data_IF_068725630775
#
_entry.id   IF_068725630775
#
_cell.length_a   1.000
_cell.length_b   1.000
_cell.length_c   1.000
_cell.angle_alpha   90.00
_cell.angle_beta   90.00
_cell.angle_gamma   90.00
#
_symmetry.space_group_name_H-M   'P 1'
#
loop_
_entity.id
_entity.type
_entity.pdbx_description
1 polymer ?
#
# COMPACT_ATOMS: atom_id res chain seq x y z
N UNK A 1 69.60 23.76 -2.08
CA UNK A 1 68.68 23.85 -2.25
C UNK A 1 67.17 22.87 -2.39
N UNK A 2 66.48 22.34 -1.71
CA UNK A 2 65.39 22.59 -0.43
C UNK A 2 64.36 22.94 -1.36
N UNK A 3 63.39 22.46 -1.54
CA UNK A 3 62.21 23.01 -2.07
C UNK A 3 61.33 21.29 -1.88
N UNK A 4 60.96 21.40 -0.31
CA UNK A 4 60.01 20.35 0.10
C UNK A 4 58.49 20.90 -0.83
N UNK A 5 57.62 19.69 -1.53
CA UNK A 5 56.28 20.13 -0.91
C UNK A 5 55.90 19.88 0.38
N UNK A 6 55.01 20.39 1.00
CA UNK A 6 54.24 19.67 2.64
C UNK A 6 53.50 18.73 2.25
N UNK A 7 53.62 17.86 2.46
CA UNK A 7 52.52 16.86 2.51
C UNK A 7 51.47 17.44 2.74
N UNK A 8 50.21 17.02 2.04
CA UNK A 8 48.91 17.06 2.19
C UNK A 8 49.06 15.78 3.22
N UNK A 9 48.36 15.51 4.25
CA UNK A 9 48.33 15.17 5.42
C UNK A 9 47.29 14.79 4.60
N UNK A 10 47.20 13.56 4.45
CA UNK A 10 45.76 12.72 4.29
C UNK A 10 44.56 12.73 5.87
N UNK A 11 43.87 13.29 6.15
CA UNK A 11 42.84 13.53 6.84
C UNK A 11 42.90 11.65 7.64
N UNK A 12 42.55 11.24 8.34
CA UNK A 12 42.44 10.03 9.10
C UNK A 12 41.13 9.70 8.26
N UNK A 13 41.04 8.73 7.47
CA UNK A 13 39.46 7.99 7.36
C UNK A 13 38.75 7.53 7.98
N UNK A 14 37.87 8.06 8.45
CA UNK A 14 36.61 8.21 9.11
C UNK A 14 36.68 6.98 10.14
N UNK A 15 36.42 7.43 11.30
CA UNK A 15 36.32 6.66 12.32
C UNK A 15 35.20 5.92 12.21
N UNK A 16 34.99 5.16 11.51
CA UNK A 16 33.11 4.47 11.48
C UNK A 16 32.04 4.63 12.43
N UNK A 17 31.26 5.66 12.19
CA UNK A 17 30.49 6.25 12.91
C UNK A 17 29.65 5.10 13.36
N UNK A 18 30.05 4.57 14.45
CA UNK A 18 28.97 3.70 15.45
C UNK A 18 27.48 4.04 15.51
N UNK A 19 26.86 3.47 14.72
CA UNK A 19 25.54 3.91 14.59
C UNK A 19 24.87 2.72 15.67
N UNK A 20 25.19 1.44 16.13
CA UNK A 20 24.38 0.49 16.79
C UNK A 20 23.83 0.92 17.93
N UNK A 21 24.54 1.41 18.92
CA UNK A 21 23.96 2.46 20.06
C UNK A 21 22.46 3.24 19.58
N UNK A 22 22.24 3.82 18.42
CA UNK A 22 21.41 5.09 18.07
C UNK A 22 20.72 4.24 17.36
N UNK A 23 20.37 3.41 16.48
CA UNK A 23 19.67 1.88 16.38
C UNK A 23 19.11 1.23 16.83
N UNK A 24 19.71 0.82 18.36
CA UNK A 24 19.39 0.11 19.06
C UNK A 24 18.07 0.78 19.78
N UNK A 25 18.17 2.23 20.20
CA UNK A 25 16.96 3.00 20.47
C UNK A 25 16.39 3.26 19.97
N UNK A 26 16.28 3.80 18.29
CA UNK A 26 15.06 3.70 17.62
C UNK A 26 14.62 2.65 17.37
N UNK A 27 14.86 1.39 17.33
CA UNK A 27 14.66 0.12 16.99
C UNK A 27 13.21 0.29 18.49
N UNK A 28 14.26 0.49 19.77
CA UNK A 28 13.48 0.12 20.79
C UNK A 28 12.41 1.16 21.11
N UNK A 29 12.79 2.47 20.61
CA UNK A 29 10.99 3.28 20.78
C UNK A 29 10.21 3.17 19.51
N UNK A 30 10.89 2.99 18.48
CA UNK A 30 9.87 3.27 17.16
C UNK A 30 9.61 2.05 16.64
N UNK A 31 10.11 1.13 16.84
CA UNK A 31 10.41 -0.29 15.88
C UNK A 31 11.47 0.05 14.56
N UNK A 32 11.91 0.96 14.07
CA UNK A 32 11.99 0.87 12.79
C UNK A 32 13.47 0.40 12.52
N UNK A 33 14.02 -0.18 11.68
CA UNK A 33 15.38 -0.74 11.46
C UNK A 33 15.79 -0.06 9.78
N UNK A 34 16.89 -0.19 10.46
CA UNK A 34 18.07 0.48 9.32
C UNK A 34 19.24 -0.21 9.22
N UNK A 35 18.99 -0.44 7.85
CA UNK A 35 20.03 -1.46 7.22
C UNK A 35 20.19 -1.33 5.34
N UNK A 36 21.56 -1.05 4.62
CA UNK A 36 21.67 -0.96 3.51
C UNK A 36 21.28 0.69 3.16
N UNK A 37 20.66 0.65 2.40
CA UNK A 37 20.46 2.15 2.12
C UNK A 37 19.30 3.07 2.98
N UNK A 38 18.57 2.64 3.69
CA UNK A 38 18.02 2.81 5.11
C UNK A 38 18.80 3.54 5.91
N UNK A 39 20.21 2.82 6.13
CA UNK A 39 21.20 3.25 7.11
C UNK A 39 21.82 4.48 6.77
N UNK A 40 21.68 5.09 5.15
CA UNK A 40 22.15 6.31 4.54
C UNK A 40 21.18 7.41 5.19
N UNK A 41 19.97 7.12 4.88
CA UNK A 41 18.68 7.82 5.10
C UNK A 41 19.00 8.09 6.70
N UNK A 42 19.01 7.41 7.74
CA UNK A 42 19.92 7.62 8.99
C UNK A 42 20.40 8.65 8.96
N UNK A 43 21.77 8.14 8.63
CA UNK A 43 22.80 9.08 8.78
C UNK A 43 22.75 10.41 8.44
N UNK A 44 22.34 10.44 7.55
CA UNK A 44 21.82 11.92 6.41
C UNK A 44 21.06 12.50 7.34
N UNK A 45 20.25 11.86 8.53
CA UNK A 45 18.82 12.53 9.07
C UNK A 45 19.67 12.92 10.66
N UNK A 46 20.12 12.51 11.08
CA UNK A 46 21.31 12.12 12.72
C UNK A 46 22.33 13.60 12.23
N UNK A 47 23.08 13.84 11.00
CA UNK A 47 24.15 14.77 10.82
C UNK A 47 23.33 15.93 10.48
N UNK A 48 22.13 16.22 10.15
CA UNK A 48 20.88 17.26 10.08
C UNK A 48 21.17 17.65 11.39
N UNK A 49 20.34 16.97 12.29
CA UNK A 49 20.02 17.20 13.44
C UNK A 49 20.86 18.03 14.40
N UNK A 50 22.38 16.81 14.49
CA UNK A 50 23.24 17.35 15.11
C UNK A 50 23.80 18.85 15.12
N UNK A 51 24.07 19.11 13.14
CA UNK A 51 24.04 20.32 12.97
C UNK A 51 23.15 21.64 13.53
N UNK A 52 21.61 21.32 13.03
CA UNK A 52 20.81 22.44 14.03
C UNK A 52 20.43 22.13 15.82
N UNK A 53 21.26 21.24 16.08
CA UNK A 53 21.67 21.50 18.13
C UNK A 53 23.38 21.88 18.16
N UNK A 54 24.08 21.90 17.09
CA UNK A 54 25.26 22.41 17.19
C UNK A 54 26.38 21.09 18.22
N UNK A 55 25.65 20.01 18.24
CA UNK A 55 26.46 18.93 18.43
C UNK A 55 27.23 18.26 18.30
N UNK A 56 28.93 18.03 19.06
CA UNK A 56 29.88 17.52 18.20
C UNK A 56 29.92 16.42 17.96
N UNK A 57 29.27 15.31 18.58
CA UNK A 57 29.23 13.99 18.62
C UNK A 57 27.62 13.06 18.23
N UNK A 58 27.88 12.20 17.54
CA UNK A 58 26.81 11.04 17.56
C UNK A 58 26.30 10.84 19.42
N UNK A 59 27.39 10.57 19.78
CA UNK A 59 27.45 10.14 21.62
C UNK A 59 26.68 10.92 22.33
N UNK A 60 27.28 12.38 22.37
CA UNK A 60 26.76 13.45 22.79
C UNK A 60 25.31 13.47 22.33
N UNK A 61 24.87 13.39 20.70
CA UNK A 61 23.54 13.53 19.95
C UNK A 61 22.56 12.10 21.16
N UNK A 62 23.25 10.72 21.25
CA UNK A 62 22.68 9.80 21.76
C UNK A 62 22.21 10.19 23.26
N UNK A 63 23.02 10.72 23.88
CA UNK A 63 22.81 10.86 25.49
C UNK A 63 21.55 12.00 25.37
N UNK A 64 21.63 13.02 24.89
CA UNK A 64 20.64 14.38 24.56
C UNK A 64 19.27 13.30 24.25
N UNK A 65 18.93 12.59 23.45
CA UNK A 65 17.94 11.64 23.07
C UNK A 65 17.55 10.84 24.11
N UNK A 66 17.90 10.66 24.84
CA UNK A 66 17.61 9.78 25.95
C UNK A 66 16.75 11.04 27.45
N UNK A 67 17.32 12.36 27.10
CA UNK A 67 16.33 13.05 28.23
C UNK A 67 15.73 14.14 27.59
N UNK A 68 15.93 14.35 26.42
CA UNK A 68 14.93 15.73 25.42
C UNK A 68 13.95 15.10 24.96
N UNK A 69 12.93 14.74 25.08
CA UNK A 69 11.67 13.89 23.89
C UNK A 69 11.23 14.97 23.43
N UNK A 70 11.40 16.82 23.36
CA UNK A 70 11.31 17.45 22.58
C UNK A 70 12.41 17.00 20.69
N UNK A 71 13.58 16.86 20.92
CA UNK A 71 14.34 16.46 20.18
C UNK A 71 14.17 15.02 19.67
N UNK A 72 13.88 14.15 20.43
CA UNK A 72 13.06 12.93 20.38
C UNK A 72 11.92 13.05 18.95
N UNK A 73 11.04 13.43 19.48
CA UNK A 73 9.83 13.93 18.37
C UNK A 73 10.89 14.66 17.32
N UNK A 74 11.53 15.33 17.19
CA UNK A 74 12.44 16.02 15.74
C UNK A 74 12.95 14.81 14.97
N UNK A 75 13.61 14.04 15.76
CA UNK A 75 13.99 12.97 15.29
C UNK A 75 13.42 12.00 14.42
N UNK A 76 12.34 12.01 14.84
CA UNK A 76 11.23 10.71 14.47
C UNK A 76 10.64 11.07 13.47
N UNK A 77 10.13 12.74 13.23
CA UNK A 77 9.50 13.63 12.17
C UNK A 77 10.68 13.37 10.62
N UNK A 78 11.87 12.76 11.13
CA UNK A 78 13.31 13.05 10.06
C UNK A 78 13.16 11.75 9.57
N UNK A 79 12.60 10.32 9.91
CA UNK A 79 12.74 9.27 10.11
C UNK A 79 11.57 9.08 9.74
N UNK A 80 10.40 9.26 9.70
CA UNK A 80 9.12 9.11 9.27
C UNK A 80 8.82 8.95 7.83
N UNK A 81 8.52 7.84 7.12
CA UNK A 81 8.18 7.90 6.01
C UNK A 81 6.82 8.58 5.79
N UNK A 82 5.98 9.79 5.38
CA UNK A 82 4.72 10.08 5.59
C UNK A 82 4.17 10.20 4.35
N UNK A 83 4.48 9.28 3.23
CA UNK A 83 3.69 9.37 2.10
C UNK A 83 2.28 8.81 2.40
N UNK A 84 0.76 9.86 2.32
CA UNK A 84 -0.30 9.15 2.08
C UNK A 84 -0.94 10.14 1.09
N UNK A 85 -2.15 9.90 1.14
CA UNK A 85 -3.41 10.62 0.31
C UNK A 85 -4.86 9.97 0.37
N UNK A 86 -5.67 10.73 -0.02
CA UNK A 86 -7.05 10.38 0.42
C UNK A 86 -7.64 9.81 -0.98
N UNK A 87 -8.45 8.81 -0.26
CA UNK A 87 -8.55 7.39 -1.03
C UNK A 87 -7.71 6.37 -1.39
N UNK A 88 -6.63 6.41 -0.56
CA UNK A 88 -5.93 5.13 -0.78
C UNK A 88 -6.46 3.72 -0.66
N UNK A 89 -6.37 3.22 -1.88
CA UNK A 89 -6.57 1.29 -1.78
C UNK A 89 -8.35 1.65 -1.24
N UNK A 90 -9.12 2.38 -2.23
CA UNK A 90 -10.47 2.24 -1.74
C UNK A 90 -11.16 1.36 -1.84
N UNK A 91 -10.64 -0.19 -2.43
CA UNK A 91 -11.51 -0.98 -1.80
C UNK A 91 -11.17 -1.20 0.03
N UNK A 92 -10.86 -0.64 0.34
CA UNK A 92 -10.88 -1.32 1.74
C UNK A 92 -11.72 -0.04 2.45
N UNK A 93 -11.77 1.37 2.09
CA UNK A 93 -13.04 2.15 2.22
C UNK A 93 -14.42 1.78 1.93
N UNK A 94 -14.54 0.38 0.74
CA UNK A 94 -15.89 -0.32 0.82
C UNK A 94 -16.15 -0.99 1.30
N UNK A 95 -15.14 -1.58 1.59
CA UNK A 95 -15.15 -3.09 2.73
C UNK A 95 -15.63 -2.66 4.23
N UNK A 96 -15.11 -1.21 4.34
CA UNK A 96 -15.54 -0.63 5.62
C UNK A 96 -16.86 -0.12 5.94
N UNK A 97 -17.59 0.60 4.70
CA UNK A 97 -18.50 1.29 4.63
C UNK A 97 -19.54 0.47 3.68
N UNK A 98 -19.78 -0.83 3.24
CA UNK A 98 -20.64 -1.72 2.36
C UNK A 98 -20.85 -3.18 3.19
N UNK A 99 -19.93 -3.50 3.83
CA UNK A 99 -19.57 -4.50 4.44
C UNK A 99 -20.02 -4.72 6.45
N UNK A 100 -18.66 -4.24 6.37
CA UNK A 100 -18.32 -3.75 8.13
C UNK A 100 -19.40 -3.19 8.90
N UNK A 101 -19.02 -2.13 8.49
CA UNK A 101 -20.14 -1.18 9.04
C UNK A 101 -21.73 -1.56 8.90
N UNK A 102 -22.04 -1.96 8.02
CA UNK A 102 -23.75 -2.42 7.99
C UNK A 102 -23.90 -3.97 8.63
N UNK A 103 -22.96 -4.35 8.85
CA UNK A 103 -23.03 -5.74 10.23
C UNK A 103 -22.59 -5.33 10.98
N UNK A 104 -21.93 -4.28 11.29
CA UNK A 104 -21.61 -3.70 12.93
C UNK A 104 -22.55 -2.63 13.35
N UNK A 105 -23.35 -2.16 12.57
CA UNK A 105 -24.72 -1.19 12.84
C UNK A 105 -25.73 -2.28 13.28
N UNK A 106 -25.96 -3.12 11.83
CA UNK A 106 -27.59 -4.26 12.56
C UNK A 106 -27.18 -4.89 13.99
N UNK A 107 -26.02 -5.23 14.57
CA UNK A 107 -25.67 -5.85 15.81
C UNK A 107 -26.02 -4.89 17.32
N UNK A 108 -25.98 -3.74 16.83
CA UNK A 108 -25.35 -2.47 17.71
C UNK A 108 -27.26 -2.53 18.03
N UNK A 109 -27.09 -1.64 19.55
CA UNK A 109 -28.21 -0.39 19.95
C UNK A 109 -28.05 0.61 19.32
N UNK A 110 -29.14 1.41 18.76
CA UNK A 110 -28.78 2.45 17.95
C UNK A 110 -28.52 4.04 19.01
N UNK A 111 -27.74 3.62 20.30
CA UNK A 111 -27.24 4.54 20.75
C UNK A 111 -25.93 4.58 20.83
N UNK A 112 -25.25 3.42 20.13
CA UNK A 112 -23.72 3.49 20.33
C UNK A 112 -22.85 3.34 19.07
N UNK A 113 -21.98 4.28 19.17
CA UNK A 113 -21.69 4.85 17.90
C UNK A 113 -20.34 3.32 17.54
N UNK A 114 -20.11 3.28 15.94
CA UNK A 114 -19.43 2.10 15.54
C UNK A 114 -17.98 3.23 15.65
N UNK A 115 -16.85 2.22 16.53
CA UNK A 115 -15.53 3.43 16.89
C UNK A 115 -14.58 2.74 16.00
N UNK A 116 -13.87 3.54 15.44
CA UNK A 116 -13.17 3.77 14.36
C UNK A 116 -11.72 4.19 14.51
N UNK A 117 -10.49 3.29 14.40
CA UNK A 117 -9.61 3.60 14.87
C UNK A 117 -8.62 3.84 13.78
N UNK A 118 -7.51 4.74 13.35
CA UNK A 118 -6.77 4.99 11.98
C UNK A 118 -5.30 5.12 13.39
N UNK A 119 -4.64 4.26 13.13
CA UNK A 119 -2.91 4.19 13.69
C UNK A 119 -2.25 4.47 12.22
N UNK A 120 -1.39 5.52 12.96
CA UNK A 120 -0.50 5.67 11.58
C UNK A 120 -1.09 6.44 10.66
N UNK A 121 -2.10 7.68 11.00
CA UNK A 121 -2.34 8.43 10.07
C UNK A 121 -1.63 9.14 9.35
N UNK A 122 -0.60 9.94 10.14
CA UNK A 122 0.45 10.63 9.16
C UNK A 122 -0.29 12.29 8.95
N UNK A 123 -0.43 12.67 7.61
CA UNK A 123 -0.88 13.73 7.82
C UNK A 123 -2.68 13.82 7.65
N UNK A 124 -3.28 12.60 7.99
CA UNK A 124 -4.58 12.75 8.21
C UNK A 124 -4.98 12.74 6.80
N UNK A 125 -4.94 11.98 6.08
CA UNK A 125 -5.82 11.92 4.70
C UNK A 125 -6.30 10.66 5.28
N UNK A 126 -5.83 9.65 5.56
CA UNK A 126 -6.74 8.25 5.97
C UNK A 126 -7.92 8.60 6.79
N UNK A 127 -7.87 9.28 7.97
CA UNK A 127 -9.05 9.25 9.06
C UNK A 127 -10.11 10.16 8.37
N UNK A 128 -9.72 11.10 7.26
CA UNK A 128 -10.31 12.23 6.60
C UNK A 128 -11.13 11.66 5.40
N UNK A 129 -10.59 10.69 4.48
CA UNK A 129 -11.31 9.50 3.60
C UNK A 129 -12.10 8.68 4.53
N UNK A 130 -11.82 7.97 5.29
CA UNK A 130 -12.70 7.50 6.00
C UNK A 130 -14.19 7.81 6.77
N UNK A 131 -13.95 9.19 7.52
CA UNK A 131 -15.03 10.04 7.55
C UNK A 131 -15.66 10.44 5.96
N UNK A 132 -15.37 10.82 4.84
CA UNK A 132 -16.06 11.04 3.68
C UNK A 132 -16.66 10.14 3.57
N UNK A 133 -15.82 8.75 2.80
CA UNK A 133 -16.27 7.46 2.42
C UNK A 133 -17.95 7.23 3.47
N UNK A 134 -17.57 7.51 4.87
CA UNK A 134 -19.02 6.90 5.47
C UNK A 134 -20.14 8.04 5.48
N UNK A 135 -19.92 9.31 5.33
CA UNK A 135 -20.76 10.34 4.89
C UNK A 135 -21.36 10.42 3.72
N UNK A 136 -20.30 9.45 2.64
CA UNK A 136 -21.36 9.69 1.24
C UNK A 136 -22.49 8.38 1.46
N UNK A 137 -22.00 7.47 2.26
CA UNK A 137 -22.47 5.89 2.04
C UNK A 137 -24.43 6.07 3.33
N UNK A 138 -24.22 6.93 4.37
CA UNK A 138 -25.04 7.11 5.63
C UNK A 138 -25.19 8.24 5.80
N UNK A 139 -24.81 9.50 4.86
CA UNK A 139 -25.31 11.13 4.86
C UNK A 139 -25.00 11.39 6.09
N UNK A 140 -25.97 12.38 6.60
CA UNK A 140 -26.12 13.20 7.50
C UNK A 140 -26.24 11.99 9.19
N UNK A 141 -26.25 11.19 9.17
CA UNK A 141 -26.30 10.18 9.26
C UNK A 141 -25.24 9.74 10.17
N UNK A 142 -23.99 9.85 9.32
CA UNK A 142 -22.69 9.34 9.90
C UNK A 142 -22.51 9.83 10.83
N UNK A 143 -21.90 11.01 11.17
CA UNK A 143 -21.43 11.87 12.41
C UNK A 143 -22.45 11.19 13.61
N UNK A 144 -23.28 10.61 13.78
CA UNK A 144 -24.33 10.02 14.83
C UNK A 144 -23.92 8.27 14.57
N UNK A 145 -23.92 7.59 13.50
CA UNK A 145 -23.54 6.30 13.91
C UNK A 145 -21.79 6.17 14.08
N UNK A 146 -20.90 7.03 13.88
CA UNK A 146 -19.51 6.16 13.84
C UNK A 146 -18.68 7.66 14.80
N UNK A 147 -17.78 6.54 15.38
CA UNK A 147 -16.66 7.77 15.81
C UNK A 147 -15.34 7.59 15.10
N UNK A 148 -14.40 8.56 14.76
CA UNK A 148 -13.76 7.72 14.50
C UNK A 148 -12.02 8.58 14.87
N UNK A 149 -11.14 8.07 15.73
CA UNK A 149 -10.23 8.00 16.27
C UNK A 149 -8.47 8.02 15.41
N UNK A 150 -8.13 8.85 15.46
CA UNK A 150 -6.54 8.45 14.58
C UNK A 150 -5.71 9.00 15.35
N UNK A 151 -4.43 8.23 15.06
CA UNK A 151 -2.99 9.14 15.88
C UNK A 151 -1.88 8.67 15.49
N UNK A 152 -0.53 9.15 15.42
CA UNK A 152 0.68 8.91 14.88
C UNK A 152 1.44 9.25 15.37
N UNK A 153 2.80 9.26 15.32
CA UNK A 153 3.93 9.49 16.29
C UNK A 153 4.55 10.17 15.67
N UNK A 154 4.45 10.71 14.76
CA UNK A 154 4.69 12.21 13.99
C UNK A 154 3.82 13.29 14.37
N UNK A 155 4.41 13.95 15.22
CA UNK A 155 3.96 15.33 15.74
C UNK A 155 3.54 16.26 14.52
N UNK A 156 4.75 15.93 13.58
CA UNK A 156 4.95 17.10 12.70
C UNK A 156 3.38 16.89 11.49
N UNK A 157 3.71 15.86 11.24
CA UNK A 157 2.60 14.45 10.62
C UNK A 157 1.21 15.03 11.34
N UNK A 158 0.96 15.19 12.36
CA UNK A 158 0.11 15.02 12.84
C UNK A 158 -0.81 16.96 13.20
N UNK A 159 0.33 18.03 13.26
CA UNK A 159 -0.27 19.15 13.10
C UNK A 159 -0.78 19.63 11.48
N UNK A 160 -0.30 19.17 10.40
CA UNK A 160 -0.58 18.89 9.01
C UNK A 160 -1.84 18.74 9.27
N UNK A 161 -2.42 17.20 9.55
CA UNK A 161 -3.61 16.91 9.69
C UNK A 161 -4.64 17.77 10.41
N UNK A 162 -3.93 18.19 11.82
CA UNK A 162 -4.95 19.17 12.03
C UNK A 162 -5.50 20.77 11.75
N UNK A 163 -4.35 21.17 10.63
CA UNK A 163 -4.45 22.15 9.92
C UNK A 163 -5.69 21.98 8.92
N UNK A 164 -5.32 20.75 8.04
CA UNK A 164 -6.56 20.07 7.43
C UNK A 164 -5.87 20.90 5.86
N UNK A 165 -4.96 21.30 5.59
CA UNK A 165 -4.43 22.05 4.30
C UNK A 165 -3.66 20.66 3.74
N UNK A 166 -4.18 20.55 2.25
CA UNK A 166 -3.80 19.82 0.97
C UNK A 166 -2.96 20.17 0.22
N UNK A 167 -2.00 19.65 -0.55
CA UNK A 167 -1.36 20.16 -2.12
C UNK A 167 -1.95 19.16 -2.55
N UNK A 168 -1.79 19.36 -3.68
CA UNK A 168 -2.24 18.42 -5.09
C UNK A 168 -1.93 17.18 -5.11
N UNK A 169 -0.86 16.94 -4.51
CA UNK A 169 -0.57 15.46 -4.51
C UNK A 169 -0.97 14.54 -3.35
N UNK A 170 -1.74 15.50 -2.53
CA UNK A 170 -3.05 14.60 -1.47
C UNK A 170 -3.90 14.27 -2.27
N UNK A 171 -4.46 14.46 -3.27
CA UNK A 171 -5.68 14.42 -4.13
C UNK A 171 -5.35 13.26 -5.56
N UNK A 172 -4.49 13.01 -5.66
CA UNK A 172 -4.16 12.17 -6.98
C UNK A 172 -4.93 11.07 -7.06
N UNK A 173 -5.67 10.54 -6.26
CA UNK A 173 -6.51 9.31 -6.25
C UNK A 173 -7.62 10.02 -6.14
N UNK A 174 -8.02 10.95 -5.79
CA UNK A 174 -9.40 11.16 -4.85
C UNK A 174 -10.58 11.51 -5.83
N UNK A 175 -11.34 11.62 -6.34
CA UNK A 175 -12.31 11.88 -7.52
C UNK A 175 -12.84 13.23 -7.47
N UNK A 176 -12.34 14.13 -8.52
CA UNK A 176 -12.65 15.74 -8.89
C UNK A 176 -14.26 16.02 -7.76
N UNK A 177 -14.82 15.43 -7.96
CA UNK A 177 -16.63 15.52 -7.25
C UNK A 177 -16.27 15.31 -5.77
N UNK A 178 -15.40 14.65 -5.04
CA UNK A 178 -15.33 14.49 -3.52
C UNK A 178 -14.83 15.47 -3.51
N UNK A 179 -13.31 15.65 -4.11
CA UNK A 179 -12.94 17.00 -4.10
C UNK A 179 -13.78 18.40 -3.88
N UNK A 180 -14.29 18.61 -4.76
CA UNK A 180 -15.09 19.34 -4.98
C UNK A 180 -16.00 19.80 -3.59
N UNK A 181 -16.85 18.98 -3.51
CA UNK A 181 -18.08 18.65 -2.12
C UNK A 181 -17.24 19.16 -0.75
N UNK A 182 -16.05 18.55 -0.45
CA UNK A 182 -15.40 18.13 1.16
C UNK A 182 -14.71 19.01 1.18
N UNK A 183 -14.13 19.92 -0.10
CA UNK A 183 -12.61 20.86 0.20
C UNK A 183 -12.91 22.53 0.14
N UNK A 184 -12.38 23.23 0.34
CA UNK A 184 -12.09 24.74 0.03
C UNK A 184 -11.07 24.67 -0.19
N UNK A 185 -11.10 25.43 -1.81
CA UNK A 185 -10.28 26.24 -2.22
C UNK A 185 -9.49 27.36 -1.22
N UNK A 186 -8.48 27.12 -1.05
CA UNK A 186 -7.81 28.28 -0.14
C UNK A 186 -6.62 29.40 -1.13
N UNK A 187 -6.00 28.62 -2.00
CA UNK A 187 -5.01 28.73 -2.85
C UNK A 187 -4.72 27.89 -4.12
N UNK A 188 -4.54 28.40 -5.18
CA UNK A 188 -4.02 27.88 -6.25
C UNK A 188 -3.44 26.19 -6.33
N UNK A 189 -2.59 26.44 -5.32
CA UNK A 189 -1.73 25.41 -4.93
C UNK A 189 -2.38 24.51 -3.36
N UNK A 190 -3.28 24.64 -2.38
CA UNK A 190 -4.17 24.23 -1.54
C UNK A 190 -5.16 24.32 -1.66
N UNK A 191 -6.11 23.50 -0.61
CA UNK A 191 -7.21 23.31 -0.50
C UNK A 191 -7.44 22.61 1.14
N UNK A 192 -8.39 23.19 1.60
CA UNK A 192 -8.61 23.01 2.80
C UNK A 192 -10.07 22.19 3.25
N UNK A 193 -9.69 21.26 3.88
CA UNK A 193 -11.08 20.35 4.25
C UNK A 193 -11.77 20.50 4.91
N UNK A 194 -13.18 20.37 4.56
CA UNK A 194 -14.21 21.09 5.26
C UNK A 194 -14.53 21.06 6.63
N UNK A 195 -14.84 22.15 7.55
CA UNK A 195 -14.61 21.71 9.42
C UNK A 195 -15.29 20.74 9.78
N UNK A 196 -16.70 20.45 8.79
CA UNK A 196 -18.20 19.24 9.59
C UNK A 196 -17.22 17.99 9.64
N UNK A 197 -16.63 17.93 8.54
CA UNK A 197 -15.55 16.50 8.40
C UNK A 197 -14.33 16.69 9.16
N UNK A 198 -13.55 17.63 9.47
CA UNK A 198 -12.43 17.79 10.40
C UNK A 198 -12.87 17.49 11.65
N UNK A 199 -14.22 17.80 12.09
CA UNK A 199 -14.68 17.82 13.53
C UNK A 199 -15.15 16.30 13.58
N UNK A 200 -15.06 15.56 12.69
CA UNK A 200 -15.52 13.77 12.94
C UNK A 200 -14.16 13.32 13.42
N UNK A 201 -13.47 13.81 13.45
CA UNK A 201 -11.85 13.44 13.47
C UNK A 201 -11.06 13.37 14.49
N UNK A 202 -11.20 12.70 15.82
CA UNK A 202 -9.97 13.19 16.98
C UNK A 202 -8.53 12.46 16.78
N UNK A 203 -7.87 13.45 17.04
CA UNK A 203 -6.43 13.39 16.37
C UNK A 203 -5.33 13.25 17.85
N UNK A 204 -4.86 12.06 18.30
CA UNK A 204 -3.89 11.85 19.24
C UNK A 204 -2.50 11.50 18.65
N UNK A 205 -1.43 12.25 19.58
CA UNK A 205 -0.02 11.93 19.04
C UNK A 205 -0.11 10.17 20.22
N UNK A 206 0.36 9.29 19.15
CA UNK A 206 0.60 7.65 19.84
C UNK A 206 1.46 7.23 19.18
N UNK A 207 2.36 6.02 19.76
CA UNK A 207 3.04 4.99 19.17
C UNK A 207 2.53 3.83 19.61
N UNK A 208 2.08 3.19 18.05
CA UNK A 208 1.85 1.90 18.03
C UNK A 208 2.74 1.01 19.08
N UNK A 209 3.73 0.75 19.18
CA UNK A 209 4.75 -0.17 19.68
C UNK A 209 4.97 0.18 21.48
N UNK A 210 4.87 1.63 21.97
CA UNK A 210 5.36 1.37 23.06
C UNK A 210 4.49 2.31 23.74
N UNK A 211 4.70 2.76 24.94
CA UNK A 211 3.62 3.47 25.46
C UNK A 211 2.02 2.63 26.18
N UNK A 212 1.30 3.13 26.59
CA UNK A 212 -0.35 3.01 27.08
C UNK A 212 -1.26 4.17 26.12
N UNK A 213 -1.79 3.23 25.29
CA UNK A 213 -2.80 3.43 24.94
C UNK A 213 -3.94 4.58 25.77
N UNK A 214 -4.44 6.02 25.35
CA UNK A 214 -5.72 6.08 25.91
C UNK A 214 -6.79 4.89 26.46
N UNK A 215 -7.42 5.55 27.92
CA UNK A 215 -8.28 4.56 28.05
C UNK A 215 -9.70 4.55 26.60
N UNK A 216 -9.48 5.47 26.69
CA UNK A 216 -11.11 6.13 25.79
C UNK A 216 -10.77 5.66 24.49
N UNK A 217 -9.55 4.92 23.95
CA UNK A 217 -9.31 3.88 22.57
C UNK A 217 -9.74 2.17 23.13
N UNK A 218 -10.21 2.04 24.17
CA UNK A 218 -10.17 0.61 24.02
C UNK A 218 -11.84 0.29 23.27
N UNK A 219 -12.27 -1.37 23.00
CA UNK A 219 -13.43 -1.14 22.61
C UNK A 219 -13.83 -0.88 21.25
N UNK A 220 -12.32 -0.44 20.52
CA UNK A 220 -12.96 -0.08 19.21
C UNK A 220 -13.70 -1.45 17.96
N UNK A 221 -14.06 -1.13 17.17
CA UNK A 221 -14.79 -2.11 16.09
C UNK A 221 -14.08 -2.28 14.99
N UNK A 222 -13.62 -0.94 14.64
CA UNK A 222 -12.50 -1.42 13.30
C UNK A 222 -11.10 -0.45 13.16
N UNK A 223 -10.20 -1.41 13.43
CA UNK A 223 -8.57 -0.52 13.56
C UNK A 223 -7.71 -0.60 12.13
N UNK A 224 -7.13 0.64 11.62
CA UNK A 224 -7.18 0.84 10.20
C UNK A 224 -5.03 0.39 11.15
N UNK A 225 -4.52 0.12 10.51
CA UNK A 225 -3.02 -0.24 10.35
C UNK A 225 -2.44 -0.10 9.00
N UNK A 226 -2.55 0.96 8.38
CA UNK A 226 -1.83 0.36 6.71
C UNK A 226 -0.74 1.20 6.53
N UNK A 227 -0.10 0.85 5.56
CA UNK A 227 1.24 0.92 5.05
C UNK A 227 2.24 1.67 5.97
N UNK A 228 2.09 1.21 7.35
CA UNK A 228 3.03 1.67 8.40
C UNK A 228 3.93 0.27 8.58
N UNK A 229 3.42 -0.87 8.60
CA UNK A 229 4.37 -2.32 9.08
C UNK A 229 5.17 -2.49 8.51
N UNK A 230 5.17 -1.88 7.18
CA UNK A 230 6.39 -2.13 6.17
C UNK A 230 8.04 -1.91 6.70
N UNK A 231 7.71 -1.10 7.66
CA UNK A 231 9.17 -0.63 8.45
C UNK A 231 9.68 -1.28 9.56
N UNK A 232 9.01 -2.28 9.43
CA UNK A 232 9.10 -2.92 11.35
C UNK A 232 9.74 -4.67 10.62
N UNK A 233 10.29 -5.27 11.38
CA UNK A 233 10.54 -6.72 11.38
C UNK A 233 9.69 -7.40 12.05
N UNK A 234 9.11 -8.53 11.77
CA UNK A 234 8.25 -9.56 11.91
C UNK A 234 8.22 -9.48 13.83
N UNK A 235 9.19 -9.61 14.23
CA UNK A 235 8.89 -9.28 15.75
C UNK A 235 8.28 -8.20 16.32
N UNK A 236 8.49 -7.23 15.62
CA UNK A 236 7.91 -5.89 15.94
C UNK A 236 6.49 -5.93 15.46
N UNK A 237 5.81 -6.14 14.27
CA UNK A 237 5.08 -6.42 13.66
C UNK A 237 4.09 -7.28 14.76
N UNK A 238 4.34 -8.49 15.11
CA UNK A 238 3.62 -9.14 15.92
C UNK A 238 3.07 -8.49 17.11
N UNK A 239 4.55 -7.81 17.56
CA UNK A 239 4.00 -6.97 19.05
C UNK A 239 2.98 -5.73 18.81
N UNK A 240 3.15 -4.95 17.87
CA UNK A 240 1.95 -4.23 17.08
C UNK A 240 0.79 -5.01 17.43
N UNK A 241 0.86 -5.74 16.48
CA UNK A 241 -0.84 -6.41 16.39
C UNK A 241 -1.78 -7.12 17.47
N UNK A 242 -0.61 -7.61 18.70
CA UNK A 242 -1.02 -7.76 19.52
C UNK A 242 -1.49 -6.75 20.36
N UNK A 243 -1.21 -5.97 20.65
CA UNK A 243 -1.23 -4.66 21.01
C UNK A 243 -2.49 -4.29 20.40
N UNK A 244 -2.73 -4.17 19.39
CA UNK A 244 -3.92 -3.48 18.26
C UNK A 244 -5.06 -4.16 18.72
N UNK A 245 -4.73 -5.59 19.00
CA UNK A 245 -5.87 -6.71 19.20
C UNK A 245 -6.64 -6.63 20.64
N UNK A 246 -5.81 -5.95 21.07
CA UNK A 246 -6.07 -5.40 22.82
C UNK A 246 -7.44 -4.39 22.59
N UNK A 247 -7.41 -3.33 21.67
CA UNK A 247 -7.82 -2.06 21.80
C UNK A 247 -9.30 -2.41 20.97
N UNK A 248 -9.10 -3.92 20.17
CA UNK A 248 -10.40 -4.04 19.70
C UNK A 248 -11.36 -4.77 20.53
N UNK A 249 -13.05 -5.21 20.80
CA UNK A 249 -13.80 -5.61 20.76
C UNK A 249 -13.67 -7.03 20.06
N UNK A 250 -14.54 -7.85 20.88
CA UNK A 250 -14.77 -9.70 20.34
C UNK A 250 -15.52 -9.11 19.01
N UNK A 251 -15.26 -9.93 17.98
CA UNK A 251 -15.65 -9.94 16.75
C UNK A 251 -15.45 -8.32 15.92
N UNK A 252 -14.50 -7.50 16.42
CA UNK A 252 -13.72 -6.45 15.77
C UNK A 252 -12.60 -6.65 14.58
N UNK A 253 -12.66 -5.88 13.87
CA UNK A 253 -12.09 -6.09 12.27
C UNK A 253 -10.36 -5.38 12.83
N UNK A 254 -9.27 -5.56 12.37
CA UNK A 254 -8.05 -4.78 11.87
C UNK A 254 -7.77 -5.32 10.01
N UNK A 255 -7.75 -3.79 9.46
CA UNK A 255 -7.76 -3.72 8.55
C UNK A 255 -6.25 -3.24 8.35
N UNK A 256 -4.60 -4.13 7.57
CA UNK A 256 -3.58 -3.49 6.99
C UNK A 256 -4.04 -3.41 5.72
N UNK A 257 -2.62 -2.84 5.23
CA UNK A 257 -2.51 -2.21 3.75
C UNK A 257 -2.35 -3.76 2.81
N UNK A 258 -2.81 -3.54 1.81
CA UNK A 258 -3.11 -5.32 0.90
C UNK A 258 -1.64 -5.35 0.31
N UNK A 259 -0.48 -5.17 0.44
CA UNK A 259 0.61 -5.55 0.09
C UNK A 259 1.19 -6.16 2.09
N UNK A 260 0.99 -6.15 2.77
CA UNK A 260 1.10 -5.95 4.29
C UNK A 260 0.43 -7.10 4.95
N UNK A 261 -0.67 -7.74 4.35
CA UNK A 261 -1.69 -8.86 4.74
C UNK A 261 -0.86 -9.87 5.63
N UNK A 262 0.05 -10.45 4.44
CA UNK A 262 0.62 -12.06 4.65
C UNK A 262 1.66 -11.77 5.51
N UNK A 263 2.28 -10.81 5.50
CA UNK A 263 3.73 -10.26 6.68
C UNK A 263 3.04 -9.99 7.51
N UNK A 264 1.63 -9.78 8.07
CA UNK A 264 1.09 -9.93 9.03
C UNK A 264 0.12 -10.87 9.70
N UNK A 265 -0.05 -11.81 8.96
CA UNK A 265 -0.67 -13.22 9.47
C UNK A 265 0.50 -13.53 10.25
N UNK A 266 0.27 -13.26 12.32
CA UNK A 266 0.80 -14.35 13.01
C UNK A 266 0.27 -15.53 13.84
N UNK A 267 -0.90 -15.54 13.17
CA UNK A 267 -2.26 -16.14 14.01
C UNK A 267 -2.45 -15.49 15.10
N UNK A 268 -2.25 -14.62 15.39
CA UNK A 268 -3.10 -14.20 16.83
C UNK A 268 -4.51 -13.56 16.31
N UNK A 269 -4.63 -13.23 15.20
CA UNK A 269 -6.35 -12.98 14.89
C UNK A 269 -6.44 -13.91 13.58
N UNK A 270 -7.95 -14.04 13.01
CA UNK A 270 -8.06 -14.79 11.94
C UNK A 270 -7.98 -14.05 10.53
N UNK A 271 -7.01 -14.64 9.82
CA UNK A 271 -7.31 -13.89 8.62
C UNK A 271 -8.94 -14.11 7.79
N UNK A 272 -9.58 -13.04 7.32
CA UNK A 272 -10.30 -13.31 6.49
C UNK A 272 -10.38 -12.24 4.85
N UNK A 273 -11.24 -12.54 4.19
CA UNK A 273 -11.48 -12.39 2.98
C UNK A 273 -12.78 -12.13 2.43
N UNK A 274 -13.00 -11.01 1.99
CA UNK A 274 -14.41 -10.82 1.48
C UNK A 274 -14.20 -9.99 0.12
N UNK A 275 -14.54 -10.28 -1.15
CA UNK A 275 -14.29 -9.22 -2.26
C UNK A 275 -13.27 -8.86 -2.97
N UNK A 276 -12.34 -9.90 -2.47
CA UNK A 276 -11.04 -9.81 -2.77
C UNK A 276 -10.07 -8.88 -2.18
N UNK A 277 -10.75 -8.39 -0.76
CA UNK A 277 -10.31 -7.32 0.55
C UNK A 277 -10.05 -8.56 1.33
N UNK A 278 -8.88 -8.74 2.07
CA UNK A 278 -8.08 -9.37 2.94
C UNK A 278 -8.39 -8.19 4.29
N UNK A 279 -8.79 -9.10 5.70
CA UNK A 279 -9.09 -8.17 7.18
C UNK A 279 -8.42 -8.77 8.01
N UNK A 280 -8.34 -8.74 9.10
CA UNK A 280 -8.46 -10.03 10.05
C UNK A 280 -9.29 -9.76 11.50
N UNK A 281 -10.16 -10.76 11.96
CA UNK A 281 -10.90 -10.63 12.28
C UNK A 281 -10.39 -10.86 14.00
N UNK A 282 -11.12 -10.33 14.47
CA UNK A 282 -10.78 -10.17 16.30
C UNK A 282 -11.82 -11.60 17.05
N UNK A 283 -11.66 -12.16 16.56
CA UNK A 283 -12.59 -13.92 17.05
C UNK A 283 -11.55 -14.32 18.61
N UNK A 284 -12.04 -14.10 19.42
CA UNK A 284 -11.48 -15.23 20.38
C UNK A 284 -11.51 -16.71 19.97
N UNK A 285 -10.46 -17.23 19.79
CA UNK A 285 -10.14 -18.99 19.20
C UNK A 285 -10.75 -19.37 20.75
N UNK A 286 -11.77 -19.56 21.22
CA UNK A 286 -12.13 -20.78 22.50
C UNK A 286 -11.83 -22.13 21.94
N UNK A 287 -10.64 -22.04 22.77
CA UNK A 287 -9.60 -23.10 22.52
C UNK A 287 -10.30 -24.68 23.01
N UNK A 288 -11.00 -24.73 22.51
CA UNK A 288 -12.40 -25.63 23.02
C UNK A 288 -13.13 -26.64 21.89
N UNK A 289 -13.03 -26.15 20.60
CA UNK A 289 -13.46 -26.75 19.27
C UNK A 289 -12.75 -26.35 18.22
N UNK A 290 -12.18 -27.17 18.25
CA UNK A 290 -11.51 -28.00 16.79
C UNK A 290 -10.75 -29.06 17.17
N UNK A 291 -11.77 -30.36 17.00
CA UNK A 291 -11.35 -31.87 16.58
C UNK A 291 -11.08 -31.18 14.50
N UNK A 292 -10.02 -31.36 13.83
CA UNK A 292 -9.78 -31.34 12.83
C UNK A 292 -10.69 -32.63 12.15
N UNK A 293 -11.59 -32.44 11.72
CA UNK A 293 -12.39 -33.79 10.75
C UNK A 293 -11.14 -33.73 9.56
N UNK A 294 -10.17 -34.61 9.55
CA UNK A 294 -9.17 -34.84 8.58
C UNK A 294 -9.98 -35.36 7.28
N UNK A 295 -11.42 -35.35 7.31
CA UNK A 295 -12.23 -36.21 5.98
C UNK A 295 -12.00 -35.35 4.65
N UNK A 296 -11.76 -33.87 5.17
CA UNK A 296 -11.84 -32.95 3.88
C UNK A 296 -10.99 -32.50 3.07
N UNK A 297 -10.01 -33.53 3.76
CA UNK A 297 -8.46 -33.13 2.66
C UNK A 297 -8.68 -34.41 1.54
N UNK A 298 -9.56 -34.44 0.58
CA UNK A 298 -9.35 -35.18 -0.33
C UNK A 298 -9.66 -34.32 -1.75
N UNK A 299 -8.19 -34.45 -2.56
CA UNK A 299 -8.75 -33.72 -4.16
C UNK A 299 -9.67 -33.93 -4.68
N UNK A 300 -10.47 -33.48 -4.87
CA UNK A 300 -11.43 -33.75 -6.33
C UNK A 300 -10.59 -33.51 -7.56
N UNK A 301 -10.33 -34.35 -7.95
CA UNK A 301 -10.28 -34.52 -9.30
C UNK A 301 -10.80 -35.60 -9.55
N UNK A 302 -12.22 -35.46 -9.88
CA UNK A 302 -12.39 -36.66 -11.29
C UNK A 302 -13.33 -35.81 -12.08
N UNK A 303 -12.85 -36.28 -13.43
CA UNK A 303 -13.82 -35.89 -15.12
C UNK A 303 -15.09 -35.84 -15.13
N UNK A 304 -15.21 -34.62 -15.58
CA UNK A 304 -16.64 -34.42 -16.11
C UNK A 304 -16.31 -33.72 -16.84
N UNK A 305 -17.05 -34.30 -17.85
CA UNK A 305 -17.39 -33.24 -19.86
C UNK A 305 -18.18 -32.31 -19.56
N UNK A 306 -17.82 -30.55 -19.94
CA UNK A 306 -18.68 -29.49 -20.41
C UNK A 306 -20.07 -29.76 -21.29
N UNK A 307 -21.08 -29.76 -20.08
CA UNK A 307 -22.30 -29.73 -21.14
C UNK A 307 -22.51 -28.11 -21.59
N UNK A 308 -22.86 -28.50 -22.98
CA UNK A 308 -23.41 -27.09 -23.69
C UNK A 308 -24.32 -26.75 -23.56
N UNK A 309 -24.62 -25.12 -23.04
CA UNK A 309 -25.87 -24.30 -22.80
C UNK A 309 -25.97 -23.34 -24.52
N UNK A 310 -27.55 -23.31 -24.76
CA UNK A 310 -27.72 -22.86 -26.35
C UNK A 310 -27.10 -21.55 -26.94
N UNK A 311 -26.73 -21.56 -27.79
CA UNK A 311 -26.78 -19.49 -28.07
C UNK A 311 -28.34 -19.19 -27.92
N UNK A 312 -28.21 -17.94 -27.65
CA UNK A 312 -29.68 -16.83 -28.33
C UNK A 312 -29.51 -15.92 -28.86
N UNK A 313 -28.68 -14.95 -29.27
CA UNK A 313 -28.29 -13.76 -29.98
C UNK A 313 -30.02 -12.93 -30.00
N UNK A 314 -30.18 -12.18 -30.23
CA UNK A 314 -31.13 -11.39 -30.84
C UNK A 314 -30.15 -10.65 -32.11
N UNK A 315 -30.74 -10.82 -33.45
CA UNK A 315 -30.43 -9.77 -34.38
C UNK A 315 -30.95 -8.31 -34.37
N UNK A 316 -30.27 -7.24 -35.30
CA UNK A 316 -30.87 -6.18 -35.28
C UNK A 316 -29.93 -5.95 -36.65
N UNK A 317 -30.78 -5.68 -37.76
CA UNK A 317 -30.06 -5.34 -38.99
C UNK A 317 -30.27 -3.71 -38.93
N UNK A 318 -29.05 -3.59 -39.49
CA UNK A 318 -28.90 -2.08 -40.23
C UNK A 318 -29.86 -1.02 -40.27
N UNK A 319 -29.15 0.33 -39.98
CA UNK A 319 -29.50 1.42 -41.28
C UNK A 319 -28.63 2.61 -41.01
N UNK A 320 -27.75 2.88 -42.18
CA UNK A 320 -26.93 3.65 -42.03
C UNK A 320 -26.91 5.40 -41.89
N UNK A 321 -25.37 5.68 -41.32
CA UNK A 321 -25.44 7.01 -42.00
C UNK A 321 -23.39 7.10 -41.88
N UNK A 322 -23.35 7.09 -42.74
CA UNK A 322 -21.79 7.79 -43.13
C UNK A 322 -21.53 9.28 -42.22
N UNK A 323 -20.57 8.98 -41.44
CA UNK A 323 -19.58 10.30 -40.82
C UNK A 323 -18.43 10.07 -40.93
N UNK A 324 -18.05 10.07 -42.31
CA UNK A 324 -16.39 10.67 -42.53
C UNK A 324 -16.04 11.69 -41.63
N UNK A 325 -15.26 11.28 -40.24
CA UNK A 325 -14.62 12.81 -39.29
C UNK A 325 -13.70 12.30 -38.92
N UNK A 326 -12.40 12.82 -39.88
CA UNK A 326 -11.20 13.22 -39.25
C UNK A 326 -10.55 12.48 -38.55
N UNK A 327 -9.05 11.51 -38.94
CA UNK A 327 -8.46 10.95 -38.17
C UNK A 327 -7.57 11.99 -37.28
N UNK A 328 -8.07 11.86 -35.92
CA UNK A 328 -7.37 12.24 -34.66
C UNK A 328 -6.75 10.79 -34.68
N UNK A 329 -5.51 10.42 -34.48
CA UNK A 329 -4.71 10.14 -33.72
C UNK A 329 -4.94 10.18 -32.06
N UNK A 330 -5.84 9.27 -32.01
CA UNK A 330 -5.76 9.07 -30.23
C UNK A 330 -4.58 9.11 -29.68
N UNK A 331 -3.81 10.11 -28.63
CA UNK A 331 -3.19 9.78 -28.01
C UNK A 331 -2.92 8.50 -27.51
N UNK A 332 -1.02 7.76 -27.62
CA UNK A 332 -0.99 6.78 -27.48
C UNK A 332 -1.00 6.20 -25.75
N UNK A 333 -0.93 7.01 -25.42
CA UNK A 333 -1.67 7.10 -23.55
C UNK A 333 -3.21 6.37 -23.52
N UNK A 334 -3.81 7.25 -24.24
CA UNK A 334 -5.24 6.91 -24.04
C UNK A 334 -5.83 5.53 -24.46
N UNK A 335 -5.00 5.17 -25.84
CA UNK A 335 -5.31 3.62 -26.36
C UNK A 335 -4.56 2.44 -25.37
N UNK A 336 -3.49 2.97 -24.98
CA UNK A 336 -3.15 1.81 -23.82
C UNK A 336 -3.88 1.52 -22.27
N UNK A 337 -4.54 2.77 -21.87
CA UNK A 337 -5.54 3.23 -20.37
C UNK A 337 -6.43 2.57 -21.32
N UNK A 338 -7.43 2.41 -22.14
CA UNK A 338 -8.05 1.80 -22.84
C UNK A 338 -8.22 0.40 -23.02
N UNK A 339 -7.28 0.33 -23.69
CA UNK A 339 -6.83 -1.59 -23.76
C UNK A 339 -6.36 -2.33 -21.82
N UNK A 340 -5.96 -1.14 -21.11
CA UNK A 340 -5.58 -1.75 -19.96
C UNK A 340 -6.88 -2.29 -19.20
N UNK A 341 -8.34 -0.88 -19.50
CA UNK A 341 -9.54 -1.24 -19.29
C UNK A 341 -10.64 -2.43 -19.42
N UNK A 342 -10.18 -2.72 -20.72
CA UNK A 342 -10.84 -3.79 -21.41
C UNK A 342 -10.23 -5.05 -20.76
N UNK A 343 -8.69 -5.13 -20.57
CA UNK A 343 -8.17 -6.35 -20.25
C UNK A 343 -8.65 -6.64 -18.61
N UNK A 344 -8.88 -5.10 -17.67
CA UNK A 344 -9.56 -5.56 -16.55
C UNK A 344 -10.96 -5.75 -16.66
N UNK A 345 -11.47 -5.70 -17.54
CA UNK A 345 -12.77 -6.14 -17.96
C UNK A 345 -13.01 -7.59 -18.33
N UNK A 346 -11.81 -8.25 -18.85
CA UNK A 346 -11.76 -9.74 -19.10
C UNK A 346 -12.13 -9.80 -20.55
N UNK A 347 -12.03 -9.09 -20.93
CA UNK A 347 -12.64 -8.30 -23.00
C UNK A 347 -10.95 -8.66 -23.79
N UNK A 348 -10.32 -10.04 -23.53
CA UNK A 348 -8.70 -9.72 -23.78
C UNK A 348 -8.96 -9.40 -25.08
N UNK A 349 -9.81 -10.20 -26.33
CA UNK A 349 -9.95 -10.01 -27.91
C UNK A 349 -9.83 -8.97 -28.41
N UNK A 350 -10.93 -7.73 -27.23
CA UNK A 350 -11.30 -6.80 -27.98
C UNK A 350 -9.78 -5.46 -27.46
N UNK A 351 -8.98 -5.98 -26.48
CA UNK A 351 -8.09 -5.29 -25.64
C UNK A 351 -6.54 -5.41 -26.66
N UNK A 352 -6.92 -6.61 -27.35
CA UNK A 352 -5.42 -7.12 -28.44
C UNK A 352 -5.99 -6.25 -29.48
N UNK A 353 -6.89 -5.98 -29.94
CA UNK A 353 -7.66 -5.72 -31.27
C UNK A 353 -7.05 -3.98 -30.91
N UNK A 354 -7.31 -3.04 -29.73
CA UNK A 354 -6.90 -1.99 -29.19
C UNK A 354 -5.91 -1.22 -29.22
N UNK A 355 -4.81 -2.36 -28.78
CA UNK A 355 -3.26 -2.69 -28.31
C UNK A 355 -2.29 -2.71 -29.45
N UNK A 356 -2.75 -3.46 -30.67
CA UNK A 356 -1.88 -3.87 -31.34
C UNK A 356 -1.18 -2.87 -32.04
N UNK A 357 -2.23 -1.54 -32.72
CA UNK A 357 -1.48 -1.01 -33.81
C UNK A 357 -0.43 -0.34 -32.46
N UNK A 358 -0.42 -0.16 -31.56
CA UNK A 358 1.12 0.31 -30.83
C UNK A 358 2.08 -0.61 -30.41
N UNK A 359 1.93 -1.76 -30.68
CA UNK A 359 2.90 -3.25 -30.67
C UNK A 359 3.62 -3.28 -32.04
N UNK A 360 2.99 -2.76 -32.44
CA UNK A 360 3.63 -2.70 -34.56
C UNK A 360 4.15 -1.03 -34.95
N UNK A 361 4.21 -0.19 -33.94
CA UNK A 361 5.24 0.70 -34.20
C UNK A 361 6.64 0.78 -34.42
N UNK A 362 7.46 1.35 -35.22
CA UNK A 362 9.08 1.15 -35.53
C UNK A 362 9.63 1.16 -34.11
N UNK A 363 9.38 1.91 -32.79
CA UNK A 363 9.69 2.15 -31.17
C UNK A 363 8.60 1.74 -30.74
N UNK A 364 7.77 0.43 -30.19
CA UNK A 364 6.75 0.01 -29.42
C UNK A 364 7.15 0.34 -28.22
N UNK A 365 6.48 1.09 -27.11
CA UNK A 365 7.00 0.68 -25.70
C UNK A 365 6.84 -0.49 -24.94
N UNK A 366 7.93 -0.52 -23.96
CA UNK A 366 7.70 -1.82 -23.36
C UNK A 366 6.59 -1.94 -22.61
N UNK A 367 5.90 -1.13 -22.06
CA UNK A 367 4.77 -1.59 -21.79
C UNK A 367 3.31 -2.14 -22.43
N UNK A 368 3.60 -1.37 -23.55
CA UNK A 368 2.21 -1.95 -24.46
C UNK A 368 2.74 -3.80 -25.00
N UNK A 369 4.10 -3.82 -24.96
CA UNK A 369 4.43 -5.21 -25.54
C UNK A 369 4.33 -5.84 -24.16
N UNK A 370 4.63 -6.03 -22.88
CA UNK A 370 4.21 -6.40 -21.76
C UNK A 370 2.77 -6.70 -21.60
N UNK A 371 1.90 -5.44 -21.87
CA UNK A 371 0.38 -6.06 -21.40
C UNK A 371 0.05 -6.99 -23.05
N UNK A 372 0.36 -6.60 -24.00
CA UNK A 372 0.18 -7.76 -24.88
C UNK A 372 0.57 -8.93 -24.68
N UNK A 373 1.92 -9.42 -24.44
CA UNK A 373 2.06 -10.37 -24.00
C UNK A 373 1.36 -11.05 -23.11
N UNK A 374 0.72 -10.23 -21.99
CA UNK A 374 0.14 -10.67 -20.55
C UNK A 374 -1.48 -11.40 -21.48
N UNK A 375 -1.96 -10.18 -22.30
CA UNK A 375 -2.95 -10.48 -22.40
C UNK A 375 -2.96 -12.19 -23.48
N UNK A 376 -1.83 -12.29 -24.13
CA UNK A 376 -1.80 -13.99 -24.97
C UNK A 376 -1.18 -15.08 -23.83
N UNK A 377 -1.00 -14.68 -22.89
CA UNK A 377 -0.58 -15.22 -22.23
C UNK A 377 -2.02 -15.88 -21.77
N UNK A 378 -3.11 -15.37 -20.86
CA UNK A 378 -4.61 -15.14 -20.56
C UNK A 378 -5.02 -16.18 -21.35
N UNK A 379 -4.94 -16.09 -22.79
CA UNK A 379 -5.46 -16.45 -24.02
C UNK A 379 -5.19 -18.13 -24.03
N UNK A 380 -4.19 -18.29 -23.13
CA UNK A 380 -2.99 -19.54 -23.33
C UNK A 380 -2.37 -19.68 -24.27
N UNK A 381 -2.10 -18.55 -25.12
CA UNK A 381 -1.17 -18.29 -25.96
C UNK A 381 0.19 -18.31 -25.34
N UNK A 382 0.72 -19.24 -24.73
CA UNK A 382 2.15 -19.28 -24.69
C UNK A 382 3.65 -18.77 -25.52
N UNK A 383 3.46 -19.34 -26.55
CA UNK A 383 4.20 -18.81 -27.45
C UNK A 383 4.48 -17.31 -27.80
N UNK A 384 2.96 -17.51 -28.67
CA UNK A 384 3.26 -15.76 -28.80
C UNK A 384 3.47 -14.77 -27.58
N UNK A 385 3.39 -15.22 -26.36
CA UNK A 385 3.40 -14.51 -25.31
C UNK A 385 4.40 -13.79 -24.88
N UNK A 386 5.83 -15.87 -24.96
CA UNK A 386 6.98 -15.52 -25.04
C UNK A 386 7.65 -14.39 -25.96
N UNK A 387 7.08 -14.85 -27.57
CA UNK A 387 7.91 -14.02 -28.62
C UNK A 387 7.57 -12.71 -28.45
N UNK A 388 6.57 -11.93 -27.83
CA UNK A 388 6.31 -11.11 -27.45
C UNK A 388 6.95 -10.11 -26.45
N UNK A 389 7.60 -11.05 -25.15
CA UNK A 389 8.31 -10.33 -24.23
C UNK A 389 9.87 -10.64 -24.35
N UNK A 390 10.36 -11.19 -25.34
CA UNK A 390 11.75 -11.50 -25.97
C UNK A 390 11.92 -9.78 -26.71
N UNK A 391 10.99 -9.48 -27.32
CA UNK A 391 10.80 -7.94 -28.00
C UNK A 391 10.68 -6.73 -26.81
N UNK A 392 10.10 -7.58 -25.63
CA UNK A 392 10.18 -6.36 -24.93
C UNK A 392 11.18 -6.35 -23.86
N UNK A 393 12.10 -7.21 -23.45
CA UNK A 393 13.64 -7.64 -22.83
C UNK A 393 14.60 -7.08 -24.02
N UNK A 394 14.16 -6.84 -24.98
CA UNK A 394 15.57 -6.60 -26.19
C UNK A 394 15.15 -4.90 -26.17
N UNK A 395 14.49 -3.94 -25.72
CA UNK A 395 13.64 -2.81 -26.06
C UNK A 395 14.38 -2.75 -24.35
N UNK A 396 14.64 -3.34 -23.37
CA UNK A 396 14.70 -3.11 -21.67
C UNK A 396 14.96 -4.20 -21.11
N UNK A 397 16.20 -4.68 -21.19
CA UNK A 397 16.02 -5.80 -20.63
C UNK A 397 16.15 -5.68 -19.03
N UNK A 398 15.83 -5.09 -18.53
CA UNK A 398 15.63 -5.05 -16.86
C UNK A 398 14.28 -4.78 -16.46
N UNK A 399 13.70 -4.88 -17.37
CA UNK A 399 12.21 -4.51 -17.60
C UNK A 399 11.14 -5.56 -16.37
N UNK A 400 10.84 -4.68 -15.34
CA UNK A 400 10.39 -5.76 -13.78
C UNK A 400 9.34 -6.75 -14.20
N UNK A 401 8.46 -6.03 -15.01
CA UNK A 401 7.02 -6.60 -14.88
C UNK A 401 6.76 -7.90 -16.48
N UNK A 402 8.15 -7.65 -17.39
CA UNK A 402 8.28 -8.86 -18.69
C UNK A 402 9.22 -9.58 -17.77
N UNK A 403 10.52 -9.49 -17.02
CA UNK A 403 10.95 -10.24 -16.12
C UNK A 403 9.94 -11.02 -15.11
N UNK A 404 9.67 -11.06 -14.86
CA UNK A 404 7.94 -11.63 -14.19
C UNK A 404 7.25 -12.12 -14.52
N UNK A 405 7.04 -11.69 -15.77
CA UNK A 405 5.73 -12.70 -16.72
C UNK A 405 6.65 -13.71 -17.61
N UNK A 406 7.99 -13.52 -17.89
CA UNK A 406 8.81 -14.31 -18.75
C UNK A 406 9.17 -15.69 -18.05
N UNK A 407 9.49 -15.50 -16.16
CA UNK A 407 9.23 -16.39 -15.21
C UNK A 407 8.01 -16.95 -15.30
N UNK A 408 6.95 -16.69 -14.68
CA UNK A 408 5.81 -17.03 -15.01
C UNK A 408 5.24 -18.31 -16.03
N UNK A 409 6.26 -17.90 -17.07
CA UNK A 409 5.79 -18.63 -18.35
C UNK A 409 6.54 -19.73 -18.47
N UNK A 410 8.05 -19.51 -18.16
CA UNK A 410 8.96 -20.47 -17.96
C UNK A 410 8.65 -21.54 -16.96
N UNK A 411 7.96 -21.28 -15.98
CA UNK A 411 7.29 -22.09 -14.74
C UNK A 411 7.00 -22.96 -15.06
N UNK A 412 5.61 -22.68 -15.90
CA UNK A 412 4.34 -23.25 -16.41
C UNK A 412 5.06 -24.61 -17.52
N UNK A 413 5.84 -23.77 -18.20
CA UNK A 413 6.73 -24.97 -19.42
C UNK A 413 7.05 -26.02 -18.77
N UNK A 414 7.91 -25.49 -17.66
CA UNK A 414 9.07 -26.54 -16.90
C UNK A 414 10.24 -26.42 -16.75
N UNK A 415 10.46 -24.83 -17.70
CA UNK A 415 12.31 -24.25 -17.67
C UNK A 415 12.23 -23.61 -16.28
N UNK A 416 12.53 -24.57 -14.95
CA UNK A 416 12.67 -24.12 -13.92
C UNK A 416 13.79 -23.26 -13.71
N UNK A 417 14.97 -23.49 -14.27
CA UNK A 417 16.23 -22.85 -14.00
C UNK A 417 16.02 -21.25 -14.80
N UNK A 418 15.70 -21.35 -16.29
CA UNK A 418 15.09 -20.02 -16.41
C UNK A 418 14.52 -19.48 -15.94
N UNK A 419 13.37 -20.16 -15.11
CA UNK A 419 12.07 -19.59 -14.45
C UNK A 419 12.79 -18.58 -12.99
N UNK A 420 13.94 -19.48 -12.61
CA UNK A 420 14.36 -18.83 -11.65
C UNK A 420 15.25 -17.60 -11.89
N UNK A 421 16.49 -17.85 -12.88
CA UNK A 421 16.97 -16.47 -13.61
C UNK A 421 16.48 -15.25 -13.94
N UNK A 422 15.20 -15.37 -14.28
CA UNK A 422 14.55 -13.91 -14.48
C UNK A 422 13.27 -13.83 -13.24
N UNK A 423 12.98 -14.92 -12.07
CA UNK A 423 12.97 -13.75 -10.91
C UNK A 423 13.82 -13.30 -9.90
N UNK A 424 15.21 -13.79 -10.15
CA UNK A 424 16.31 -12.72 -9.90
C UNK A 424 16.96 -12.08 -10.32
N UNK A 425 16.61 -11.94 -11.30
CA UNK A 425 17.05 -10.59 -12.48
C UNK A 425 15.64 -9.41 -12.04
N UNK A 426 14.52 -9.81 -12.06
CA UNK A 426 13.80 -9.04 -11.11
C UNK A 426 13.92 -8.16 -9.91
N UNK A 427 14.39 -9.39 -8.96
CA UNK A 427 14.56 -9.38 -7.28
C UNK A 427 15.94 -7.97 -7.56
N UNK A 428 16.75 -8.33 -8.50
CA UNK A 428 18.31 -7.93 -8.51
C UNK A 428 17.94 -6.27 -8.72
N UNK A 429 17.10 -5.98 -9.85
CA UNK A 429 16.86 -4.77 -10.33
C UNK A 429 15.80 -4.17 -9.51
N UNK A 430 14.67 -4.99 -8.68
CA UNK A 430 13.49 -4.48 -7.62
C UNK A 430 13.10 -5.04 -6.80
N UNK A 431 14.66 -4.99 -5.57
CA UNK A 431 14.47 -5.69 -4.38
C UNK A 431 13.58 -6.06 -3.43
N UNK A 432 11.94 -4.99 -3.43
CA UNK A 432 10.60 -5.38 -3.09
C UNK A 432 9.57 -5.90 -4.10
N UNK A 433 10.34 -6.45 -4.99
CA UNK A 433 9.77 -7.17 -5.82
C UNK A 433 9.01 -8.56 -5.33
N UNK A 434 7.84 -8.40 -4.61
CA UNK A 434 7.32 -9.67 -3.88
C UNK A 434 7.18 -10.51 -4.88
N UNK A 435 6.43 -10.23 -6.11
CA UNK A 435 5.77 -11.39 -6.83
C UNK A 435 7.09 -12.18 -7.06
N UNK A 436 8.37 -11.51 -7.86
CA UNK A 436 9.15 -12.53 -7.77
C UNK A 436 9.84 -13.68 -6.44
N UNK A 437 10.21 -12.83 -5.70
CA UNK A 437 9.88 -13.92 -4.62
C UNK A 437 9.19 -14.72 -3.87
N UNK A 438 7.96 -14.52 -3.95
CA UNK A 438 6.72 -15.32 -4.21
C UNK A 438 7.35 -16.86 -4.96
N UNK A 439 7.82 -16.32 -6.20
CA UNK A 439 7.59 -17.67 -7.10
C UNK A 439 8.90 -18.11 -6.97
N UNK A 440 9.90 -17.81 -6.68
CA UNK A 440 10.82 -18.45 -5.72
C UNK A 440 10.91 -19.29 -4.90
N UNK A 441 10.54 -18.63 -4.13
CA UNK A 441 9.96 -19.64 -2.70
C UNK A 441 9.05 -21.23 -3.39
#
# INVERSE_FOLDING_TARGET
MAGAHPGVRADPVDTAMNLEPIKALIKQRLGLQFAGHTEVALRHALEKRKVALDVASIAAYLDRLRVDEAEWHELTSSLTINETYFYREPQHLRLLTEVLAADLLARRNAANKVRILSVGCSTGEEPYSIAIALQERYGLNAARLFQITAGDVDQRALKKARSGLYGAYSFRALPDQLAKRYFTMMSHQHRRINEAIRQQVSLHHVNALVGAYPQDWLGQDVVFFRNVSIYFDAATRKAIQRRLQTLLNPGGYLIVGATETLANDFGCMVLQERDGVFFFANHRVDSSAVDLDQSLLTPLCQNGKPEIYPNGKPEIEDSGASVTSFLIQEPVETRYQHALALAQGHQFDEALRVLAPLCDEDAPLVCCLTLQAHLLFERRDAIGATAVLERALALDAWSVDALLLRGRIARLQGELEDAICYFRQAIYHNPDCWSAHYHLA
#
